data_IF_169639782177
#
_entry.id   IF_169639782177
#
_cell.length_a   1.000
_cell.length_b   1.000
_cell.length_c   1.000
_cell.angle_alpha   90.00
_cell.angle_beta   90.00
_cell.angle_gamma   90.00
#
_symmetry.space_group_name_H-M   'P 1'
#
loop_
_entity.id
_entity.type
_entity.pdbx_description
1 polymer ?
#
# COMPACT_ATOMS: atom_id res chain seq x y z
N UNK A 1 -18.89 -59.26 -41.70
CA UNK A 1 -18.76 -60.17 -40.81
C UNK A 1 -17.91 -59.58 -40.11
N UNK A 2 -17.62 -59.43 -38.90
CA UNK A 2 -16.95 -59.36 -37.71
C UNK A 2 -16.82 -57.96 -37.44
N UNK A 3 -17.76 -57.92 -36.09
CA UNK A 3 -18.00 -56.86 -35.16
C UNK A 3 -16.37 -56.33 -34.49
N UNK A 4 -15.95 -55.63 -33.81
CA UNK A 4 -14.75 -55.53 -33.29
C UNK A 4 -15.65 -54.51 -32.58
N UNK A 5 -15.74 -54.34 -31.17
CA UNK A 5 -16.03 -53.58 -29.76
C UNK A 5 -15.35 -52.92 -29.30
N UNK A 6 -14.76 -51.65 -29.56
CA UNK A 6 -14.02 -51.08 -28.78
C UNK A 6 -14.02 -50.40 -27.38
N UNK A 7 -13.98 -50.43 -26.52
CA UNK A 7 -13.97 -50.45 -25.11
C UNK A 7 -13.79 -48.68 -25.13
N UNK A 8 -15.06 -47.81 -24.75
CA UNK A 8 -14.34 -46.97 -24.34
C UNK A 8 -13.80 -45.81 -22.81
N UNK A 9 -12.83 -45.80 -22.79
CA UNK A 9 -11.55 -45.81 -21.56
C UNK A 9 -12.38 -44.40 -21.11
N UNK A 10 -13.03 -43.46 -20.27
CA UNK A 10 -13.00 -42.96 -19.23
C UNK A 10 -12.14 -42.55 -18.46
N UNK A 11 -11.01 -41.54 -18.91
CA UNK A 11 -9.91 -40.59 -18.36
C UNK A 11 -10.45 -39.53 -17.83
N UNK A 12 -10.85 -39.73 -16.48
CA UNK A 12 -11.37 -38.53 -15.13
C UNK A 12 -9.82 -37.64 -15.18
N UNK A 13 -9.75 -36.75 -15.97
CA UNK A 13 -8.73 -35.41 -15.59
C UNK A 13 -8.98 -34.85 -14.43
N UNK A 14 -9.17 -35.17 -13.42
CA UNK A 14 -8.80 -34.12 -12.15
C UNK A 14 -7.89 -32.79 -12.42
N UNK A 15 -8.30 -31.67 -12.43
CA UNK A 15 -7.72 -30.41 -12.83
C UNK A 15 -7.76 -29.75 -10.97
N UNK A 16 -6.28 -30.02 -10.53
CA UNK A 16 -6.45 -29.55 -9.32
C UNK A 16 -5.98 -28.08 -9.97
N UNK A 17 -6.86 -26.97 -9.58
CA UNK A 17 -6.95 -25.90 -9.47
C UNK A 17 -6.12 -25.28 -8.49
N UNK A 18 -4.72 -24.69 -9.09
CA UNK A 18 -3.98 -24.03 -7.76
C UNK A 18 -4.47 -22.61 -7.53
N UNK A 19 -5.53 -22.35 -6.53
CA UNK A 19 -5.79 -21.06 -6.69
C UNK A 19 -4.32 -20.36 -6.31
N UNK A 20 -3.53 -19.35 -6.43
CA UNK A 20 -2.60 -18.30 -6.30
C UNK A 20 -3.27 -17.41 -5.56
N UNK A 21 -3.40 -17.45 -4.29
CA UNK A 21 -4.05 -16.52 -3.41
C UNK A 21 -2.73 -15.40 -3.61
N UNK A 22 -3.55 -14.15 -4.19
CA UNK A 22 -2.55 -12.96 -4.85
C UNK A 22 -3.02 -12.52 -3.54
N UNK A 23 -1.71 -12.24 -2.63
CA UNK A 23 -1.68 -11.28 -1.52
C UNK A 23 -2.43 -9.83 -1.81
N UNK A 24 -3.40 -9.36 -0.94
CA UNK A 24 -3.55 -8.00 -1.68
C UNK A 24 -3.41 -6.84 -0.57
N UNK A 25 -3.03 -5.74 -0.68
CA UNK A 25 -2.51 -4.56 0.96
C UNK A 25 -3.95 -4.65 1.35
N UNK A 26 -3.57 -4.49 2.73
CA UNK A 26 -4.58 -4.80 3.48
C UNK A 26 -5.51 -3.66 3.98
N UNK A 27 -5.57 -2.33 3.84
CA UNK A 27 -6.15 -0.99 4.35
C UNK A 27 -6.71 -0.33 3.23
N UNK A 28 -6.07 -0.01 1.84
CA UNK A 28 -6.12 1.00 0.99
C UNK A 28 -7.19 0.32 0.07
N UNK A 29 -7.97 1.43 -0.40
CA UNK A 29 -9.30 1.25 -0.93
C UNK A 29 -9.69 1.89 -2.13
N UNK A 30 -8.17 3.09 -2.71
CA UNK A 30 -8.28 3.48 -3.57
C UNK A 30 -8.40 3.18 -4.74
N UNK A 31 -7.79 3.55 -5.99
CA UNK A 31 -7.99 2.95 -7.12
C UNK A 31 -7.40 1.65 -7.85
N UNK A 32 -6.58 0.82 -6.77
CA UNK A 32 -6.05 -0.38 -6.62
C UNK A 32 -7.29 -1.20 -5.48
N UNK A 33 -7.96 -2.68 -6.20
CA UNK A 33 -8.37 -3.28 -5.12
C UNK A 33 -8.29 -4.04 -3.61
N UNK A 34 -9.34 -4.35 -3.14
CA UNK A 34 -10.01 -4.92 -2.06
C UNK A 34 -9.59 -5.02 -0.79
N UNK A 35 -10.45 -5.04 0.41
CA UNK A 35 -9.90 -4.61 1.69
C UNK A 35 -9.61 -5.67 2.46
N UNK A 36 -8.74 -5.99 3.56
CA UNK A 36 -8.30 -6.19 4.39
C UNK A 36 -7.58 -5.82 5.81
N UNK A 37 -8.13 -6.43 6.80
CA UNK A 37 -7.88 -5.67 7.73
C UNK A 37 -6.89 -6.57 9.15
N UNK A 38 -5.82 -5.55 9.81
CA UNK A 38 -5.04 -5.86 9.99
C UNK A 38 -4.86 -4.94 11.81
N UNK A 39 -4.49 -5.81 12.94
CA UNK A 39 -4.78 -4.38 14.19
C UNK A 39 -3.53 -4.48 15.10
N UNK A 40 -3.35 -3.05 14.64
CA UNK A 40 -1.68 -2.90 15.65
C UNK A 40 -2.06 -1.81 15.88
N UNK A 41 -2.00 -1.34 17.63
CA UNK A 41 -2.16 -0.22 18.13
C UNK A 41 -1.00 1.26 17.58
N UNK A 42 -1.66 2.29 17.55
CA UNK A 42 -0.73 2.83 17.05
C UNK A 42 -0.33 4.33 18.00
N UNK A 43 0.44 5.32 18.50
CA UNK A 43 0.90 6.10 19.37
C UNK A 43 0.21 7.22 18.81
N UNK A 44 -0.64 8.03 19.54
CA UNK A 44 -1.30 9.29 18.94
C UNK A 44 -1.01 10.77 19.89
N UNK A 45 -0.24 10.71 20.56
CA UNK A 45 0.59 11.72 21.19
C UNK A 45 1.19 12.68 20.11
N UNK A 46 1.65 14.12 21.30
CA UNK A 46 2.43 14.59 20.91
C UNK A 46 4.07 13.98 19.84
N UNK A 47 4.30 15.22 18.82
CA UNK A 47 5.97 14.32 18.04
C UNK A 47 6.05 15.60 17.92
N UNK A 48 7.62 15.69 18.44
CA UNK A 48 8.37 16.17 17.61
C UNK A 48 8.98 16.27 16.41
N UNK A 49 8.63 15.37 15.36
CA UNK A 49 8.53 15.15 14.08
C UNK A 49 8.43 16.91 13.66
N UNK A 50 9.03 17.54 12.10
CA UNK A 50 8.50 18.57 11.45
C UNK A 50 7.18 17.89 10.73
N UNK A 51 5.94 18.69 11.04
CA UNK A 51 5.34 18.87 9.65
C UNK A 51 6.12 19.65 8.35
N UNK A 52 5.76 18.77 7.19
CA UNK A 52 6.52 19.44 5.70
C UNK A 52 5.34 19.33 4.86
N UNK A 53 5.51 19.88 4.18
CA UNK A 53 4.76 19.75 2.91
C UNK A 53 5.92 18.84 1.69
N UNK A 54 5.04 18.31 0.93
CA UNK A 54 5.75 17.63 -0.31
C UNK A 54 6.91 18.05 -1.09
N UNK A 55 6.94 19.66 -1.29
CA UNK A 55 7.33 20.01 -1.98
C UNK A 55 8.81 20.72 -1.08
N UNK A 56 8.46 21.02 0.23
CA UNK A 56 9.42 21.29 1.03
C UNK A 56 10.63 20.21 1.11
N UNK A 57 10.22 19.19 1.16
CA UNK A 57 10.89 17.48 1.35
C UNK A 57 11.51 17.34 0.38
N UNK A 58 11.02 17.34 -0.97
CA UNK A 58 11.59 17.22 -1.90
C UNK A 58 12.74 17.91 -2.00
N UNK A 59 12.39 19.79 -2.11
CA UNK A 59 13.70 20.86 -2.03
C UNK A 59 14.96 21.11 -1.23
N UNK A 60 14.66 20.54 0.46
CA UNK A 60 15.28 20.85 1.53
C UNK A 60 15.29 19.65 2.13
N UNK A 61 14.62 18.39 1.96
CA UNK A 61 14.94 16.99 3.05
C UNK A 61 16.01 16.81 2.38
N UNK A 62 16.62 15.68 3.38
CA UNK A 62 17.54 14.91 3.36
C UNK A 62 17.49 13.79 4.01
N UNK A 63 18.51 13.11 3.44
CA UNK A 63 18.61 11.68 3.50
C UNK A 63 18.07 11.08 5.09
N UNK A 64 17.69 10.06 5.27
CA UNK A 64 17.04 9.90 6.38
C UNK A 64 16.39 10.54 7.61
N UNK A 65 15.66 11.61 6.84
CA UNK A 65 15.02 12.64 7.96
C UNK A 65 13.76 12.45 7.86
N UNK A 66 13.33 12.00 9.15
CA UNK A 66 12.22 11.63 9.45
C UNK A 66 11.43 13.24 9.45
N UNK A 67 9.49 12.65 8.94
CA UNK A 67 9.03 14.00 8.52
C UNK A 67 7.87 13.67 8.90
N UNK A 68 6.79 14.34 9.20
CA UNK A 68 5.09 13.89 8.81
C UNK A 68 4.15 15.17 7.16
N UNK A 69 3.56 14.18 6.82
CA UNK A 69 3.13 15.07 5.68
C UNK A 69 1.78 14.64 5.93
N UNK A 70 1.07 15.95 5.52
CA UNK A 70 -0.20 16.01 5.37
C UNK A 70 -1.12 16.11 3.88
N UNK A 71 -1.76 14.96 3.33
CA UNK A 71 -2.37 15.27 2.28
C UNK A 71 -3.07 13.56 2.02
N UNK A 72 -3.02 13.13 0.97
CA UNK A 72 -4.02 11.56 0.28
C UNK A 72 -3.44 10.89 -0.20
N UNK A 73 -3.26 10.08 -0.17
CA UNK A 73 -2.85 8.69 -1.11
C UNK A 73 -3.95 8.48 -2.11
N UNK A 74 -3.05 8.60 -3.25
CA UNK A 74 -4.10 8.89 -4.62
C UNK A 74 -3.82 7.58 -5.56
N UNK A 75 -3.25 6.92 -5.49
CA UNK A 75 -2.81 5.83 -5.83
C UNK A 75 -2.01 4.58 -5.34
N UNK A 76 -2.30 3.51 -5.42
CA UNK A 76 -1.82 1.91 -5.53
C UNK A 76 -0.88 1.59 -6.74
N UNK A 77 0.54 1.80 -6.49
CA UNK A 77 1.15 1.57 -7.81
C UNK A 77 2.47 -0.02 -7.20
N UNK A 78 1.60 -0.74 -6.76
CA UNK A 78 1.66 -1.70 -6.42
C UNK A 78 2.68 -2.76 -5.01
N UNK A 79 2.53 -3.75 -4.94
CA UNK A 79 3.47 -4.16 -3.63
C UNK A 79 3.06 -2.99 -2.58
N UNK A 80 4.43 -2.65 -2.11
CA UNK A 80 4.21 -1.76 -0.80
C UNK A 80 4.42 -0.37 -1.28
N UNK A 81 4.33 -0.01 -2.78
CA UNK A 81 4.15 1.55 -3.16
C UNK A 81 3.15 1.72 -3.44
N UNK A 82 3.10 3.23 -3.28
CA UNK A 82 1.64 4.64 -3.54
C UNK A 82 2.11 5.74 -4.08
N UNK A 83 0.91 6.30 -4.01
CA UNK A 83 1.48 8.06 -4.66
C UNK A 83 1.01 8.51 -3.56
N UNK A 84 1.29 9.51 -3.08
CA UNK A 84 0.91 10.40 -2.13
C UNK A 84 1.10 11.88 -2.83
N UNK A 85 0.06 12.54 -2.22
CA UNK A 85 -0.28 13.77 -2.83
C UNK A 85 -0.44 14.80 -1.77
N UNK A 86 0.21 16.06 -1.65
CA UNK A 86 -0.56 17.03 -1.02
C UNK A 86 -0.93 18.40 -1.96
N UNK A 87 -1.24 19.76 -1.47
CA UNK A 87 -1.73 20.52 -2.51
C UNK A 87 0.23 21.57 -3.15
N UNK A 88 1.12 20.81 -2.63
CA UNK A 88 2.26 21.40 -2.86
C UNK A 88 2.87 20.31 -4.10
N UNK A 89 2.59 19.40 -3.92
CA UNK A 89 3.22 18.04 -4.98
C UNK A 89 2.87 16.92 -4.76
N UNK A 90 3.42 15.98 -5.33
CA UNK A 90 3.50 14.24 -5.58
C UNK A 90 4.64 13.70 -5.25
N UNK A 91 4.59 12.75 -4.25
CA UNK A 91 6.15 11.72 -3.41
C UNK A 91 5.17 10.06 -3.84
N UNK A 92 6.62 9.26 -4.14
CA UNK A 92 6.34 8.08 -3.73
C UNK A 92 6.78 8.05 -2.34
N UNK A 93 5.53 6.75 -2.27
CA UNK A 93 5.77 6.35 -0.25
C UNK A 93 6.01 5.02 -0.62
N UNK A 94 6.00 4.55 -0.11
CA UNK A 94 6.62 3.11 0.97
C UNK A 94 5.54 2.93 1.95
N UNK A 95 4.92 1.69 1.86
CA UNK A 95 3.68 1.74 3.01
C UNK A 95 3.50 0.31 3.49
N UNK A 96 3.74 -0.62 4.37
CA UNK A 96 3.90 -1.98 4.92
C UNK A 96 2.36 -2.27 5.06
N UNK A 97 1.78 -3.22 4.86
CA UNK A 97 0.57 -3.32 5.60
C UNK A 97 0.49 -2.99 7.24
N UNK A 98 1.46 -3.67 7.60
CA UNK A 98 1.24 -3.32 8.94
C UNK A 98 0.99 -1.61 9.64
N UNK A 99 1.92 -0.73 8.90
CA UNK A 99 1.43 0.73 8.98
C UNK A 99 0.08 1.26 8.70
N UNK A 100 -0.94 0.60 7.74
CA UNK A 100 -1.88 0.82 7.84
C UNK A 100 -2.91 0.72 9.40
N UNK A 101 -3.77 1.87 9.73
CA UNK A 101 -4.73 2.05 10.42
C UNK A 101 -5.80 0.92 10.79
N UNK A 102 -5.32 -0.11 12.03
CA UNK A 102 -6.20 -0.87 11.97
C UNK A 102 -7.42 -0.84 12.28
N UNK A 103 -8.39 -1.89 11.64
CA UNK A 103 -9.35 -1.74 11.35
C UNK A 103 -10.59 -1.08 10.97
N UNK A 104 -9.46 0.01 10.22
CA UNK A 104 -9.79 1.30 8.80
C UNK A 104 -9.66 1.25 7.32
N UNK A 105 -10.11 1.34 7.15
CA UNK A 105 -9.95 1.34 5.07
C UNK A 105 -9.81 2.82 5.26
N UNK A 106 -8.62 3.23 4.59
CA UNK A 106 -7.96 4.31 4.10
C UNK A 106 -8.23 4.62 2.35
N UNK A 107 -9.36 5.31 1.70
CA UNK A 107 -9.33 5.48 0.74
C UNK A 107 -8.64 6.47 -0.04
N UNK A 108 -9.07 6.86 -1.50
CA UNK A 108 -7.35 8.15 -2.18
C UNK A 108 -8.72 9.34 -1.43
N UNK A 109 -10.39 9.28 -1.64
CA UNK A 109 -10.75 10.74 -1.06
C UNK A 109 -10.43 10.77 0.48
N UNK A 110 -10.02 10.01 1.43
CA UNK A 110 -9.42 10.59 2.48
C UNK A 110 -8.08 11.43 2.77
N UNK A 111 -8.08 12.10 4.31
CA UNK A 111 -7.17 12.62 4.12
C UNK A 111 -6.48 12.33 5.19
N UNK A 112 -4.98 12.28 5.11
CA UNK A 112 -4.34 11.44 5.94
C UNK A 112 -2.90 11.78 6.65
N UNK A 113 -2.36 11.88 7.78
CA UNK A 113 -1.05 12.16 8.13
C UNK A 113 -0.47 11.00 7.56
N UNK A 114 0.89 11.04 7.63
CA UNK A 114 2.03 10.10 7.19
C UNK A 114 3.03 10.45 7.99
N UNK A 115 3.57 9.71 8.85
CA UNK A 115 4.71 9.38 9.51
C UNK A 115 5.64 8.43 8.69
N UNK A 116 6.96 8.85 8.79
CA UNK A 116 7.87 8.30 8.24
C UNK A 116 9.30 8.99 8.25
N UNK A 117 10.31 8.54 7.29
CA UNK A 117 11.45 8.55 6.87
C UNK A 117 11.92 8.97 5.06
N UNK A 118 11.82 9.88 4.94
CA UNK A 118 13.12 10.37 3.60
C UNK A 118 13.72 9.72 3.43
N UNK A 119 13.85 8.60 2.22
CA UNK A 119 14.68 8.43 1.52
C UNK A 119 15.38 9.16 0.02
N UNK A 120 16.15 9.89 0.54
CA UNK A 120 17.16 10.52 -1.35
C UNK A 120 17.95 9.44 -1.78
N UNK A 121 17.72 8.47 -1.99
CA UNK A 121 18.54 7.55 -2.75
C UNK A 121 18.80 8.48 -4.19
N UNK A 122 19.67 7.65 -4.96
CA UNK A 122 20.71 8.11 -5.97
C UNK A 122 19.47 7.83 -7.35
N UNK A 123 18.90 6.89 -6.93
CA UNK A 123 17.92 6.13 -8.13
C UNK A 123 16.56 6.04 -7.77
N UNK A 124 16.32 6.24 -6.30
CA UNK A 124 15.05 6.24 -6.32
C UNK A 124 14.70 7.37 -4.94
N UNK A 125 13.90 8.41 -5.37
CA UNK A 125 13.74 9.37 -4.01
C UNK A 125 12.09 8.89 -3.36
N UNK A 126 11.71 8.39 -2.35
CA UNK A 126 10.21 8.06 -1.40
C UNK A 126 10.14 8.47 0.18
N UNK A 127 8.93 8.25 0.79
CA UNK A 127 8.74 8.49 1.66
C UNK A 127 8.94 7.19 2.34
N UNK A 128 9.67 6.60 3.24
CA UNK A 128 8.75 5.23 4.36
C UNK A 128 8.11 5.61 4.97
N UNK A 129 7.17 5.20 5.15
CA UNK A 129 6.22 5.21 6.25
C UNK A 129 5.83 4.44 7.32
N UNK A 130 6.33 5.05 8.73
CA UNK A 130 6.17 4.14 10.11
C UNK A 130 4.34 3.94 9.91
N UNK A 131 3.75 5.03 9.81
CA UNK A 131 2.42 5.16 10.50
C UNK A 131 1.30 5.82 9.55
N UNK A 132 0.48 5.38 9.34
CA UNK A 132 -0.57 6.66 9.50
C UNK A 132 -2.14 6.63 10.05
N UNK A 133 -2.55 8.24 9.88
CA UNK A 133 -3.56 9.13 10.97
C UNK A 133 -3.78 9.61 10.10
N UNK A 134 -5.78 8.87 10.13
CA UNK A 134 -6.77 9.45 9.30
C UNK A 134 -7.27 11.02 9.83
N UNK A 135 -7.33 11.89 9.05
CA UNK A 135 -7.95 13.33 9.40
C UNK A 135 -8.96 13.64 9.33
N UNK A 136 -9.75 14.19 10.05
CA UNK A 136 -11.26 14.45 9.89
C UNK A 136 -11.26 15.67 9.23
#
# INVERSE_FOLDING_TARGET
MRAIVSTLTLASLLAFGATVATAQPAAYTGPSQTPQASSHGSYSGPSNVPLMTVKQLLDTGRDDQHARLQGRIVSHDGGDNYSFEDATGRIAVEIDDKDFPAGQTVSADQRVELLGEFDKGLRKTEFEVDRITLLR
#
